data_IF_021940159751
#
_entry.id   IF_021940159751
#
_cell.length_a   1.000
_cell.length_b   1.000
_cell.length_c   1.000
_cell.angle_alpha   90.00
_cell.angle_beta   90.00
_cell.angle_gamma   90.00
#
_symmetry.space_group_name_H-M   'P 1'
#
loop_
_entity.id
_entity.type
_entity.pdbx_description
1 polymer ?
#
# COMPACT_ATOMS: atom_id res chain seq x y z
N UNK A 1 -4.82 -13.80 1.18
CA UNK A 1 -5.68 -14.39 0.06
C UNK A 1 -7.32 -15.01 0.33
N UNK A 2 -7.88 -14.64 -0.61
CA UNK A 2 -9.63 -15.69 -1.12
C UNK A 2 -8.99 -17.00 -1.63
N UNK A 3 -7.69 -17.42 -2.24
CA UNK A 3 -7.13 -18.56 -1.75
C UNK A 3 -6.59 -19.49 -0.79
N UNK A 4 -6.17 -18.67 0.29
CA UNK A 4 -6.05 -19.27 1.69
C UNK A 4 -6.82 -19.71 2.37
N UNK A 5 -7.90 -18.56 2.68
CA UNK A 5 -9.24 -19.08 2.84
C UNK A 5 -9.92 -19.91 2.41
N UNK A 6 -9.93 -19.96 1.26
CA UNK A 6 -10.48 -21.01 0.49
C UNK A 6 -9.96 -22.54 0.38
N UNK A 7 -8.91 -22.75 0.57
CA UNK A 7 -8.05 -23.85 1.33
C UNK A 7 -8.20 -24.14 2.50
N UNK A 8 -8.44 -23.20 3.33
CA UNK A 8 -8.70 -23.46 4.76
C UNK A 8 -10.09 -24.88 4.65
N UNK A 9 -10.88 -24.35 4.16
CA UNK A 9 -12.48 -24.26 4.13
C UNK A 9 -12.84 -25.84 3.69
N UNK A 10 -11.91 -25.60 2.57
CA UNK A 10 -12.10 -26.86 1.61
C UNK A 10 -10.81 -28.30 2.10
N UNK A 11 -10.13 -27.82 2.77
CA UNK A 11 -9.34 -28.91 3.66
C UNK A 11 -9.83 -29.07 4.91
N UNK A 12 -11.25 -28.42 5.33
CA UNK A 12 -11.73 -28.76 6.69
C UNK A 12 -11.07 -28.25 8.30
N UNK A 13 -9.88 -27.88 7.59
CA UNK A 13 -8.99 -27.33 9.09
C UNK A 13 -9.24 -26.49 9.99
N UNK A 14 -10.51 -25.51 9.50
CA UNK A 14 -11.22 -24.92 10.54
C UNK A 14 -12.44 -25.16 10.39
N UNK A 15 -13.58 -25.17 11.39
CA UNK A 15 -15.17 -24.90 10.67
C UNK A 15 -15.71 -23.51 10.53
N UNK A 16 -16.17 -23.59 9.15
CA UNK A 16 -16.93 -22.31 8.32
C UNK A 16 -18.00 -21.88 8.94
N UNK A 17 -18.42 -21.01 9.20
CA UNK A 17 -19.49 -20.63 9.86
C UNK A 17 -19.99 -19.56 8.65
N UNK A 18 -21.57 -19.16 9.14
CA UNK A 18 -22.28 -19.00 8.00
C UNK A 18 -23.21 -18.00 8.80
N UNK A 19 -23.06 -16.49 9.11
CA UNK A 19 -23.94 -15.53 9.97
C UNK A 19 -24.43 -14.50 8.62
N UNK A 20 -25.81 -14.23 8.92
CA UNK A 20 -26.28 -13.16 7.85
C UNK A 20 -25.81 -13.75 6.09
N UNK A 21 -25.56 -14.54 5.55
CA UNK A 21 -24.97 -14.81 4.44
C UNK A 21 -23.25 -14.58 4.12
N UNK A 22 -22.58 -14.38 5.55
CA UNK A 22 -21.03 -14.03 5.56
C UNK A 22 -20.56 -15.27 6.11
N UNK A 23 -19.19 -15.75 5.19
CA UNK A 23 -18.69 -17.05 5.51
C UNK A 23 -17.72 -16.68 5.92
N UNK A 24 -17.28 -16.97 7.30
CA UNK A 24 -16.28 -16.68 8.16
C UNK A 24 -15.64 -17.81 8.80
N UNK A 25 -14.27 -18.07 10.02
CA UNK A 25 -14.47 -18.57 10.44
C UNK A 25 -14.32 -17.86 12.31
N UNK A 26 -14.48 -18.96 13.25
CA UNK A 26 -14.58 -18.31 14.40
C UNK A 26 -12.87 -17.71 14.52
N UNK A 27 -12.43 -16.45 15.68
CA UNK A 27 -11.55 -16.23 15.73
C UNK A 27 -10.90 -16.77 16.90
N UNK A 28 -11.27 -18.11 18.02
CA UNK A 28 -10.64 -18.62 18.80
C UNK A 28 -10.19 -19.97 18.19
N UNK A 29 -10.74 -20.31 16.95
CA UNK A 29 -10.32 -21.51 15.81
C UNK A 29 -8.93 -20.71 15.05
N UNK A 30 -9.10 -19.61 14.96
CA UNK A 30 -7.44 -19.25 14.42
C UNK A 30 -6.83 -19.26 15.08
N UNK A 31 -7.31 -18.43 16.68
CA UNK A 31 -5.93 -18.55 17.25
C UNK A 31 -4.51 -19.26 17.44
N UNK A 32 -4.39 -20.74 16.63
CA UNK A 32 -3.43 -21.46 16.82
C UNK A 32 -2.59 -21.30 15.71
N UNK A 33 -2.75 -19.97 14.52
CA UNK A 33 -2.42 -20.17 13.55
C UNK A 33 -0.95 -19.11 14.61
N UNK A 34 0.22 -19.03 14.30
CA UNK A 34 1.16 -17.99 14.78
C UNK A 34 1.18 -16.67 14.38
N UNK A 35 0.65 -15.99 13.13
CA UNK A 35 0.65 -14.96 12.16
C UNK A 35 -0.56 -14.76 13.04
N UNK A 36 -1.59 -15.25 13.02
CA UNK A 36 -2.70 -14.65 14.02
C UNK A 36 -2.98 -14.88 15.14
N UNK A 37 -2.10 -15.03 15.77
CA UNK A 37 -1.59 -15.27 17.62
C UNK A 37 -1.28 -14.00 17.61
N UNK A 38 0.31 -13.61 16.68
CA UNK A 38 0.75 -12.15 16.77
C UNK A 38 0.05 -11.37 16.39
N UNK A 39 -0.91 -10.92 15.57
CA UNK A 39 -1.74 -9.94 15.55
C UNK A 39 -2.80 -9.73 16.66
N UNK A 40 -3.11 -10.78 16.94
CA UNK A 40 -4.15 -11.13 18.29
C UNK A 40 -3.29 -9.92 19.41
N UNK A 41 -2.01 -10.88 20.05
CA UNK A 41 -1.33 -10.24 20.96
C UNK A 41 -0.53 -8.51 20.63
N UNK A 42 -1.07 -7.86 19.30
CA UNK A 42 -0.17 -7.37 18.68
C UNK A 42 -0.56 -5.89 19.80
N UNK A 43 0.16 -4.94 20.10
CA UNK A 43 0.19 -3.89 21.14
C UNK A 43 -0.42 -2.44 20.17
N UNK A 44 -0.80 -2.57 19.01
CA UNK A 44 -1.32 -1.90 17.57
C UNK A 44 -2.18 -0.63 18.44
N UNK A 45 -3.16 -1.37 19.15
CA UNK A 45 -4.49 0.08 19.48
C UNK A 45 -3.90 1.06 21.20
N UNK A 46 -2.44 0.22 21.69
CA UNK A 46 -1.53 1.10 22.30
C UNK A 46 -0.83 2.36 21.98
N UNK A 47 -0.73 2.10 20.53
CA UNK A 47 -0.43 3.21 19.65
C UNK A 47 -0.60 3.96 19.05
N UNK A 48 -2.63 4.03 18.82
CA UNK A 48 -3.17 4.30 18.21
C UNK A 48 -3.57 5.97 19.31
N UNK A 49 -3.29 5.40 20.83
CA UNK A 49 -3.70 6.79 21.90
C UNK A 49 -2.30 7.98 21.44
N UNK A 50 -1.10 7.65 21.17
CA UNK A 50 0.23 8.23 21.21
C UNK A 50 -0.44 9.51 20.03
N UNK A 51 0.19 10.69 21.01
CA UNK A 51 -0.29 12.09 20.34
C UNK A 51 1.00 12.42 19.39
N UNK A 52 0.93 12.44 18.19
CA UNK A 52 1.81 12.93 17.74
C UNK A 52 2.76 13.96 17.34
N UNK A 53 3.85 14.22 17.80
CA UNK A 53 4.64 14.93 18.11
C UNK A 53 4.07 16.70 17.12
N UNK A 54 4.07 15.98 15.56
CA UNK A 54 3.56 17.38 14.86
C UNK A 54 2.47 16.57 13.78
N UNK A 55 2.10 17.33 13.19
CA UNK A 55 1.29 17.08 11.57
C UNK A 55 2.39 16.20 10.44
N UNK A 56 2.67 14.94 10.00
CA UNK A 56 3.59 14.95 9.05
C UNK A 56 3.09 14.88 8.30
N UNK A 57 3.90 15.13 6.64
CA UNK A 57 3.17 15.27 5.12
C UNK A 57 3.76 14.70 4.52
N UNK A 58 2.73 13.18 3.74
CA UNK A 58 3.29 12.44 2.99
C UNK A 58 2.91 12.89 1.74
N UNK A 59 3.75 11.72 0.26
CA UNK A 59 3.21 11.87 -0.74
C UNK A 59 3.27 10.20 -0.82
N UNK A 60 1.74 9.72 -1.85
CA UNK A 60 2.05 8.24 -2.39
C UNK A 60 2.12 8.76 -3.70
N UNK A 61 2.75 7.68 -4.28
CA UNK A 61 2.52 7.51 -5.91
C UNK A 61 2.42 5.90 -6.11
N UNK A 62 1.26 5.87 -7.21
CA UNK A 62 0.75 4.79 -7.49
C UNK A 62 -0.46 4.26 -6.48
N UNK A 63 -0.84 5.06 -5.94
CA UNK A 63 -1.73 4.87 -4.80
C UNK A 63 -2.95 3.73 -5.04
N UNK A 64 -3.21 3.61 -5.83
CA UNK A 64 -4.24 2.49 -6.29
C UNK A 64 -5.55 3.08 -5.62
N UNK A 65 -6.60 2.15 -5.27
CA UNK A 65 -7.46 3.12 -4.83
C UNK A 65 -7.68 3.09 -3.18
N UNK A 66 -6.47 3.46 -2.61
CA UNK A 66 -6.11 4.50 -1.74
C UNK A 66 -5.40 3.71 -0.24
N UNK A 67 -5.72 2.08 -0.01
CA UNK A 67 -5.63 1.37 0.81
C UNK A 67 -4.62 1.95 1.82
N UNK A 68 -3.11 2.16 1.27
CA UNK A 68 -1.87 2.65 1.86
C UNK A 68 -2.23 3.96 2.52
N UNK A 69 -2.87 4.95 1.59
CA UNK A 69 -3.45 6.27 2.52
C UNK A 69 -4.01 6.43 3.01
N UNK A 70 -5.18 5.17 3.18
CA UNK A 70 -6.29 5.38 4.73
C UNK A 70 -5.30 4.78 5.66
N UNK A 71 -4.74 3.98 5.39
CA UNK A 71 -4.26 3.60 7.21
C UNK A 71 -3.15 4.53 7.35
N UNK A 72 -2.37 5.34 6.78
CA UNK A 72 -1.45 6.28 6.82
C UNK A 72 -2.56 7.57 7.49
N UNK A 73 -3.51 7.81 6.70
CA UNK A 73 -4.34 8.66 7.45
C UNK A 73 -4.56 8.69 8.91
N UNK A 74 -5.35 7.50 8.89
CA UNK A 74 -5.34 7.06 10.16
C UNK A 74 -4.28 7.06 11.39
N UNK A 75 -3.59 7.02 10.45
CA UNK A 75 -1.87 7.27 11.42
C UNK A 75 -1.62 8.26 11.55
N UNK A 76 -2.32 9.39 11.36
CA UNK A 76 -2.27 10.94 11.35
C UNK A 76 -1.38 11.69 10.86
N UNK A 77 -0.88 10.61 9.63
CA UNK A 77 -0.63 11.55 7.91
C UNK A 77 -1.67 12.75 7.22
N UNK A 78 -0.66 13.36 7.01
CA UNK A 78 -1.37 14.29 6.28
C UNK A 78 -0.65 14.16 4.42
N UNK A 79 -2.10 13.75 3.59
CA UNK A 79 -1.29 13.74 2.16
C UNK A 79 -1.59 15.04 1.19
N UNK A 80 -0.23 15.72 1.19
CA UNK A 80 0.09 16.46 0.20
C UNK A 80 -0.16 16.25 -1.34
N UNK A 81 -0.05 14.90 -1.56
CA UNK A 81 -0.11 14.32 -3.16
C UNK A 81 -0.42 13.16 -2.73
N UNK A 82 -1.24 12.70 -3.75
CA UNK A 82 -1.52 11.01 -4.39
C UNK A 82 -1.49 10.98 -5.71
N UNK A 83 -0.87 10.34 -6.43
CA UNK A 83 -0.92 10.04 -7.42
C UNK A 83 -1.32 8.85 -8.07
N UNK A 84 -1.82 8.48 -8.81
CA UNK A 84 -2.49 7.80 -9.45
C UNK A 84 -3.17 7.67 -11.04
N UNK A 85 -2.40 6.26 -11.83
CA UNK A 85 -2.61 6.43 -13.65
C UNK A 85 -4.18 6.23 -13.87
N UNK A 86 -4.98 5.06 -13.02
CA UNK A 86 -5.77 4.34 -13.56
C UNK A 86 -6.85 5.05 -12.96
N UNK A 87 -7.66 5.75 -14.16
CA UNK A 87 -9.29 6.61 -14.10
C UNK A 87 -10.35 6.03 -12.69
N UNK A 88 -10.03 4.44 -12.48
CA UNK A 88 -11.38 4.18 -11.82
C UNK A 88 -10.99 4.05 -10.24
N UNK A 89 -9.86 3.77 -10.00
CA UNK A 89 -8.89 3.77 -8.69
C UNK A 89 -8.78 5.46 -8.36
N UNK A 90 -8.45 6.45 -9.05
CA UNK A 90 -8.51 7.86 -9.07
C UNK A 90 -10.12 8.98 -8.31
N UNK A 91 -11.16 7.87 -9.11
CA UNK A 91 -12.30 7.95 -8.56
C UNK A 91 -12.83 7.39 -7.31
N UNK A 92 -12.59 6.43 -6.77
CA UNK A 92 -12.66 5.87 -5.75
C UNK A 92 -11.97 6.58 -4.67
N UNK A 93 -10.78 7.46 -5.11
CA UNK A 93 -9.67 7.85 -4.07
C UNK A 93 -10.92 9.47 -3.63
N UNK A 94 -11.21 9.85 -4.72
CA UNK A 94 -11.88 11.60 -4.95
C UNK A 94 -13.12 10.66 -4.19
N UNK A 95 -13.78 9.97 -4.63
CA UNK A 95 -15.34 9.79 -3.75
C UNK A 95 -15.46 9.49 -2.25
N UNK A 96 -14.07 8.53 -1.63
CA UNK A 96 -14.25 8.10 -1.21
C UNK A 96 -13.52 9.39 0.29
N UNK A 97 -12.78 9.82 -0.09
CA UNK A 97 -11.82 10.79 0.18
C UNK A 97 -11.94 12.20 -0.49
N UNK A 98 -12.57 13.34 -0.66
CA UNK A 98 -12.85 14.51 -1.77
C UNK A 98 -11.84 15.15 -1.37
N UNK A 99 -11.54 15.36 -0.11
CA UNK A 99 -10.59 16.54 0.59
C UNK A 99 -8.94 16.11 0.32
N UNK A 100 -8.62 15.18 -0.39
CA UNK A 100 -7.32 14.72 -0.71
C UNK A 100 -6.79 14.98 -2.17
N UNK A 101 -5.67 15.73 -1.89
CA UNK A 101 -5.22 16.38 -3.44
C UNK A 101 -4.89 14.99 -4.62
N UNK A 102 -5.45 14.28 -5.09
CA UNK A 102 -5.06 12.92 -6.13
C UNK A 102 -5.02 13.62 -7.43
N UNK A 103 -4.09 13.35 -8.42
CA UNK A 103 -3.06 13.64 -9.38
C UNK A 103 -3.48 12.68 -10.20
N UNK A 104 -4.58 12.78 -10.93
CA UNK A 104 -4.46 11.11 -12.32
C UNK A 104 -3.96 11.51 -13.06
N UNK A 105 -2.91 10.61 -13.54
CA UNK A 105 -1.94 10.58 -14.80
C UNK A 105 -1.05 9.65 -14.78
N UNK A 106 0.32 9.99 -15.30
CA UNK A 106 1.35 9.64 -15.45
C UNK A 106 2.44 10.08 -14.57
N UNK A 107 3.05 8.99 -13.85
CA UNK A 107 3.75 10.03 -12.60
C UNK A 107 4.97 10.74 -13.41
N UNK A 108 5.28 10.25 -14.38
CA UNK A 108 6.27 10.90 -15.86
C UNK A 108 6.52 12.53 -15.80
N UNK A 109 5.37 12.65 -15.66
CA UNK A 109 4.77 14.07 -15.88
C UNK A 109 4.58 15.06 -14.94
N UNK A 110 5.09 14.47 -13.66
CA UNK A 110 4.83 15.67 -12.70
C UNK A 110 6.39 15.97 -12.26
N UNK A 111 5.43 17.15 -12.01
CA UNK A 111 7.13 17.78 -11.57
C UNK A 111 7.25 17.97 -9.30
N UNK A 112 7.81 16.92 -9.08
CA UNK A 112 7.74 17.23 -7.40
C UNK A 112 8.79 18.00 -6.67
N UNK A 113 9.50 19.61 -7.60
CA UNK A 113 10.07 20.36 -6.93
C UNK A 113 9.57 20.82 -6.12
N UNK A 114 8.73 21.52 -6.49
CA UNK A 114 7.32 22.25 -5.84
C UNK A 114 7.15 21.63 -3.81
N UNK A 115 7.74 20.55 -4.07
CA UNK A 115 7.28 19.68 -2.49
C UNK A 115 8.91 19.31 -1.83
N UNK A 116 9.44 20.02 -2.16
CA UNK A 116 10.88 19.78 -1.54
C UNK A 116 10.99 20.53 -0.45
N UNK A 117 11.33 19.66 0.54
CA UNK A 117 11.71 19.73 2.34
C UNK A 117 10.27 19.89 2.92
N UNK A 118 9.26 19.73 2.37
CA UNK A 118 7.61 19.69 2.42
C UNK A 118 7.09 18.58 2.93
N UNK A 119 7.95 17.73 2.52
CA UNK A 119 7.37 16.23 2.49
C UNK A 119 7.78 15.32 3.90
N UNK A 120 7.22 14.72 4.31
CA UNK A 120 8.10 13.91 5.85
C UNK A 120 8.27 12.11 5.45
N UNK A 121 7.19 12.16 4.36
CA UNK A 121 7.25 10.53 4.01
C UNK A 121 6.33 10.39 2.73
N UNK A 122 7.53 9.53 2.05
CA UNK A 122 7.15 9.39 0.56
C UNK A 122 7.07 8.19 0.06
N UNK A 123 5.68 7.60 0.00
CA UNK A 123 5.56 6.12 -0.21
C UNK A 123 5.02 5.92 -1.88
N UNK A 124 5.64 4.37 -2.49
CA UNK A 124 5.28 4.22 -3.91
C UNK A 124 5.27 2.89 -4.04
N UNK A 125 4.26 1.86 -4.05
CA UNK A 125 3.45 0.69 -4.64
C UNK A 125 4.04 0.42 -6.12
N UNK A 126 4.95 0.83 -6.80
CA UNK A 126 5.14 0.64 -7.94
C UNK A 126 4.92 -0.80 -9.25
N UNK A 127 4.05 -0.91 -9.99
CA UNK A 127 3.60 -2.07 -10.68
C UNK A 127 4.93 -3.02 -10.28
N UNK A 128 4.67 -4.62 -9.77
CA UNK A 128 5.19 -5.38 -10.23
C UNK A 128 5.53 -6.39 -11.00
N UNK A 129 5.15 -6.09 -12.56
CA UNK A 129 4.71 -6.73 -13.28
C UNK A 129 5.75 -7.18 -14.06
N UNK A 130 7.27 -6.51 -13.76
CA UNK A 130 8.59 -6.65 -14.25
C UNK A 130 9.14 -7.61 -13.37
N UNK A 131 9.00 -7.26 -12.30
CA UNK A 131 9.73 -8.45 -11.52
C UNK A 131 8.82 -9.86 -10.93
N UNK A 132 7.74 -9.46 -11.54
CA UNK A 132 6.60 -10.99 -10.94
C UNK A 132 7.04 -12.15 -11.98
N UNK A 133 6.91 -13.50 -10.96
CA UNK A 133 7.46 -14.38 -11.89
C UNK A 133 5.48 -15.11 -13.01
N UNK A 134 4.46 -14.44 -12.43
CA UNK A 134 3.74 -14.11 -13.53
C UNK A 134 4.07 -13.25 -14.57
N UNK A 135 4.59 -12.47 -14.72
CA UNK A 135 5.50 -11.55 -16.09
C UNK A 135 6.66 -12.57 -16.35
N UNK A 136 7.12 -11.88 -17.60
CA UNK A 136 8.25 -12.21 -18.57
C UNK A 136 9.60 -12.11 -18.06
N UNK A 137 9.49 -11.62 -16.53
CA UNK A 137 10.64 -11.51 -16.00
C UNK A 137 11.86 -10.46 -16.52
N UNK A 138 11.04 -9.28 -17.97
CA UNK A 138 11.64 -8.37 -18.26
C UNK A 138 12.40 -7.36 -17.10
N UNK A 139 12.41 -7.26 -15.80
CA UNK A 139 12.92 -6.08 -15.32
C UNK A 139 13.31 -5.24 -15.10
N UNK A 140 13.90 -4.66 -14.98
CA UNK A 140 14.38 -2.62 -15.55
C UNK A 140 14.26 -2.70 -17.14
N UNK A 141 14.36 -3.83 -17.48
CA UNK A 141 14.00 -3.48 -19.52
C UNK A 141 12.61 -3.23 -19.77
N UNK A 142 12.02 -4.02 -18.54
CA UNK A 142 10.37 -3.43 -19.44
C UNK A 142 9.97 -1.87 -18.89
N UNK A 143 9.18 -1.45 -19.78
CA UNK A 143 8.77 0.12 -19.67
C UNK A 143 8.09 0.36 -17.98
N UNK A 144 7.69 -0.52 -17.44
CA UNK A 144 7.09 -0.78 -16.23
C UNK A 144 8.02 -1.13 -15.27
N UNK A 145 9.13 -1.70 -15.47
CA UNK A 145 10.41 -1.30 -14.39
C UNK A 145 10.95 -0.17 -14.19
N UNK A 146 10.62 0.34 -15.25
CA UNK A 146 10.91 1.37 -15.69
C UNK A 146 10.61 3.09 -14.33
N UNK A 147 9.70 2.67 -14.02
CA UNK A 147 8.33 3.15 -12.85
C UNK A 147 9.16 2.87 -11.41
N UNK A 148 10.03 2.54 -11.44
CA UNK A 148 10.61 2.27 -10.22
C UNK A 148 11.71 3.44 -10.12
N UNK A 149 12.06 4.39 -11.46
CA UNK A 149 13.55 5.51 -11.20
C UNK A 149 12.30 6.86 -11.39
N UNK A 150 11.18 6.09 -11.33
CA UNK A 150 10.48 7.67 -10.97
C UNK A 150 10.22 7.50 -10.05
N UNK A 151 9.65 6.77 -8.78
CA UNK A 151 10.27 6.44 -7.50
C UNK A 151 11.31 7.14 -6.87
N UNK A 152 12.21 7.04 -7.87
CA UNK A 152 13.89 7.17 -7.19
C UNK A 152 13.91 8.63 -7.30
N UNK A 153 13.24 9.61 -8.97
CA UNK A 153 13.61 10.66 -9.32
C UNK A 153 12.47 11.55 -8.06
N UNK A 154 11.36 11.25 -7.26
CA UNK A 154 10.61 11.67 -6.68
C UNK A 154 11.49 11.59 -5.14
N UNK A 155 11.77 10.67 -4.51
CA UNK A 155 12.91 10.92 -3.41
C UNK A 155 14.08 11.79 -3.61
N UNK A 156 14.75 11.79 -4.83
CA UNK A 156 16.04 13.10 -5.30
C UNK A 156 15.21 14.49 -5.55
N UNK A 157 14.06 14.46 -5.96
CA UNK A 157 13.61 15.99 -5.92
C UNK A 157 12.77 16.24 -4.89
N UNK A 158 12.11 15.74 -4.21
CA UNK A 158 11.34 16.01 -3.09
C UNK A 158 12.08 15.90 -1.83
N UNK A 159 13.59 14.95 -1.64
CA UNK A 159 14.01 14.78 -0.13
C UNK A 159 13.22 14.93 0.80
N UNK A 160 12.22 13.58 1.05
CA UNK A 160 11.55 13.06 2.03
C UNK A 160 12.89 12.80 3.19
N UNK A 161 12.04 13.19 4.94
CA UNK A 161 12.65 12.12 5.99
C UNK A 161 12.93 10.56 5.79
N UNK A 162 12.16 10.22 5.21
CA UNK A 162 11.23 8.81 5.10
C UNK A 162 11.25 8.53 3.90
N UNK A 163 11.51 7.02 3.39
CA UNK A 163 10.72 6.68 1.94
C UNK A 163 10.45 5.34 2.09
N UNK A 164 9.67 4.99 1.57
CA UNK A 164 8.98 3.47 1.25
C UNK A 164 8.74 3.02 0.17
N UNK A 165 9.32 1.75 -0.92
CA UNK A 165 9.13 0.94 -1.46
C UNK A 165 8.50 0.16 -1.38
N UNK A 166 7.25 -0.46 -1.94
CA UNK A 166 6.87 -1.95 -2.03
C UNK A 166 6.61 -2.41 -2.96
N UNK A 167 7.02 -3.42 -3.00
CA UNK A 167 6.82 -4.65 -4.58
C UNK A 167 6.62 -5.90 -4.17
N UNK A 168 6.53 -6.98 -4.90
CA UNK A 168 6.85 -8.08 -4.73
C UNK A 168 8.34 -9.08 -3.97
N UNK A 169 8.23 -9.95 -3.78
CA UNK A 169 9.30 -10.66 -3.42
C UNK A 169 10.47 -10.96 -4.74
N UNK A 170 9.90 -10.79 -6.01
CA UNK A 170 10.89 -11.37 -7.00
C UNK A 170 11.78 -9.92 -7.27
N UNK A 171 11.40 -8.36 -6.51
CA UNK A 171 12.65 -7.57 -7.29
C UNK A 171 13.72 -7.80 -6.54
N UNK A 172 13.94 -8.08 -4.91
CA UNK A 172 14.98 -8.94 -4.63
C UNK A 172 15.77 -9.75 -4.86
N UNK A 173 14.78 -10.58 -5.51
CA UNK A 173 15.71 -12.13 -6.23
C UNK A 173 15.72 -12.15 -8.02
N UNK A 174 16.01 -10.83 -8.61
CA UNK A 174 15.97 -10.31 -9.71
C UNK A 174 17.98 -10.15 -10.08
N UNK A 175 18.34 -10.82 -10.78
CA UNK A 175 19.63 -10.75 -11.50
C UNK A 175 19.79 -10.03 -12.16
#
# INVERSE_FOLDING_TARGET
SNSVVQKWANNKKFPMIIDHGISGFDMSDLSSIPEVQAMMESKWDLEKDSTPLRQYNSVELFAGAGGLALGMSLAGFHHVLLNEFDTSACNTLKTNKPNWNVIEGDVRHIDFTPLRGKVDFLSGGFPCQAFSYAGKQAGFNDSRGTLFFELARAVKEIRPLVFMGENVKGLISHD
#
